data_IF_685655603995
#
_entry.id   IF_685655603995
#
_cell.length_a   1.000
_cell.length_b   1.000
_cell.length_c   1.000
_cell.angle_alpha   90.00
_cell.angle_beta   90.00
_cell.angle_gamma   90.00
#
_symmetry.space_group_name_H-M   'P 1'
#
loop_
_entity.id
_entity.type
_entity.pdbx_description
1 polymer ?
#
# COMPACT_ATOMS: atom_id res chain seq x y z
N UNK A 1 -24.22 -32.28 -21.66
CA UNK A 1 -24.31 -30.24 -20.66
C UNK A 1 -23.28 -29.41 -21.84
N UNK A 2 -23.69 -28.96 -22.16
CA UNK A 2 -22.41 -27.67 -22.16
C UNK A 2 -22.53 -26.67 -21.68
N UNK A 3 -21.11 -26.25 -21.33
CA UNK A 3 -20.59 -24.75 -20.95
C UNK A 3 -20.48 -23.69 -21.76
N UNK A 4 -20.80 -22.83 -21.99
CA UNK A 4 -21.07 -21.60 -22.74
C UNK A 4 -20.68 -19.89 -21.61
N UNK A 5 -19.38 -19.93 -22.23
CA UNK A 5 -18.25 -18.89 -21.17
C UNK A 5 -18.33 -17.84 -22.48
N UNK A 6 -18.71 -16.40 -21.80
CA UNK A 6 -18.85 -15.36 -21.88
C UNK A 6 -18.42 -14.47 -21.02
N UNK A 7 -16.78 -14.44 -21.04
CA UNK A 7 -16.43 -13.60 -20.08
C UNK A 7 -14.99 -12.69 -20.50
N UNK A 8 -14.24 -11.49 -20.05
CA UNK A 8 -13.28 -10.89 -20.17
C UNK A 8 -11.82 -11.96 -20.05
N UNK A 9 -12.49 -12.60 -18.40
CA UNK A 9 -10.87 -12.62 -17.99
C UNK A 9 -10.37 -14.26 -18.81
N UNK A 10 -10.00 -13.90 -19.49
CA UNK A 10 -9.03 -15.34 -20.23
C UNK A 10 -8.26 -16.60 -19.17
N UNK A 11 -8.17 -16.22 -18.67
CA UNK A 11 -7.22 -17.11 -17.32
C UNK A 11 -8.73 -17.75 -16.41
N UNK A 12 -9.67 -17.26 -16.06
CA UNK A 12 -11.06 -17.98 -15.92
C UNK A 12 -11.19 -18.59 -16.77
N UNK A 13 -11.61 -18.18 -18.20
CA UNK A 13 -11.86 -18.52 -19.63
C UNK A 13 -11.19 -20.12 -19.32
N UNK A 14 -10.02 -20.41 -19.29
CA UNK A 14 -9.13 -21.55 -19.55
C UNK A 14 -9.40 -22.70 -18.09
N UNK A 15 -9.45 -22.25 -17.08
CA UNK A 15 -10.19 -22.82 -15.90
C UNK A 15 -11.41 -23.72 -16.10
N UNK A 16 -12.34 -22.51 -16.78
CA UNK A 16 -13.35 -23.36 -17.42
C UNK A 16 -13.04 -24.54 -18.40
N UNK A 17 -12.27 -24.47 -18.82
CA UNK A 17 -12.41 -25.16 -20.31
C UNK A 17 -11.44 -26.38 -19.34
N UNK A 18 -10.54 -26.46 -18.87
CA UNK A 18 -10.03 -27.36 -18.10
C UNK A 18 -11.14 -28.46 -17.53
N UNK A 19 -12.12 -27.32 -16.33
CA UNK A 19 -12.86 -28.21 -15.80
C UNK A 19 -13.86 -28.60 -16.62
N UNK A 20 -14.19 -28.13 -18.17
CA UNK A 20 -14.81 -29.02 -18.80
C UNK A 20 -14.32 -30.22 -19.55
N UNK A 21 -12.89 -30.22 -19.78
CA UNK A 21 -12.40 -31.58 -20.14
C UNK A 21 -12.31 -32.56 -18.66
N UNK A 22 -12.22 -32.25 -17.79
CA UNK A 22 -12.11 -32.91 -16.60
C UNK A 22 -13.64 -33.47 -16.06
N UNK A 23 -15.06 -32.91 -16.69
CA UNK A 23 -16.22 -32.98 -16.43
C UNK A 23 -17.08 -33.77 -17.75
N UNK A 24 -16.43 -34.27 -18.99
CA UNK A 24 -17.12 -34.28 -20.09
C UNK A 24 -17.91 -33.40 -20.52
N UNK A 25 -17.86 -31.89 -20.38
CA UNK A 25 -18.60 -31.06 -20.78
C UNK A 25 -18.43 -30.39 -22.05
N UNK A 26 -19.43 -29.97 -23.01
CA UNK A 26 -18.80 -29.64 -23.88
C UNK A 26 -18.96 -27.82 -23.81
N UNK A 27 -17.28 -27.53 -24.39
CA UNK A 27 -16.83 -26.48 -23.19
C UNK A 27 -16.77 -25.39 -24.84
N UNK A 28 -17.84 -24.16 -24.66
CA UNK A 28 -17.78 -23.03 -26.48
C UNK A 28 -17.48 -21.77 -25.44
N UNK A 29 -16.71 -21.47 -26.17
CA UNK A 29 -16.01 -19.88 -26.05
C UNK A 29 -15.58 -19.51 -27.27
N UNK A 30 -16.14 -18.42 -27.83
CA UNK A 30 -16.37 -18.14 -29.42
C UNK A 30 -14.70 -17.25 -29.11
N UNK A 31 -14.22 -17.26 -30.66
CA UNK A 31 -12.55 -16.76 -30.22
C UNK A 31 -11.08 -16.64 -29.36
N UNK A 32 -11.41 -17.64 -28.46
CA UNK A 32 -10.90 -17.95 -27.43
C UNK A 32 -9.44 -17.35 -27.91
N UNK A 33 -8.79 -18.21 -29.09
CA UNK A 33 -7.51 -18.33 -29.13
C UNK A 33 -6.96 -17.12 -29.73
N UNK A 34 -7.70 -16.51 -30.69
CA UNK A 34 -7.65 -14.87 -31.35
C UNK A 34 -7.53 -14.10 -30.30
N UNK A 35 -8.83 -13.82 -29.14
CA UNK A 35 -8.86 -12.83 -27.77
C UNK A 35 -7.58 -13.25 -27.25
N UNK A 36 -6.97 -14.58 -26.76
CA UNK A 36 -5.84 -14.63 -26.46
C UNK A 36 -4.71 -13.52 -26.61
N UNK A 37 -4.29 -14.21 -27.87
CA UNK A 37 -3.19 -13.49 -28.93
C UNK A 37 -3.73 -12.06 -28.50
N UNK A 38 -4.25 -11.35 -29.31
CA UNK A 38 -4.47 -10.31 -28.84
C UNK A 38 -4.59 -9.08 -27.45
N UNK A 39 -5.14 -10.26 -26.46
CA UNK A 39 -5.02 -9.69 -24.83
C UNK A 39 -3.29 -9.89 -24.97
N UNK A 40 -2.75 -11.15 -25.18
CA UNK A 40 -1.18 -11.21 -24.70
C UNK A 40 -0.32 -9.76 -25.72
N UNK A 41 -0.42 -9.65 -27.00
CA UNK A 41 0.05 -8.57 -27.34
C UNK A 41 -0.28 -7.19 -26.60
N UNK A 42 -1.37 -7.10 -26.08
CA UNK A 42 -2.19 -5.85 -25.42
C UNK A 42 -1.66 -5.92 -24.27
N UNK A 43 -1.10 -6.86 -23.50
CA UNK A 43 -0.83 -7.05 -21.93
C UNK A 43 0.59 -6.30 -21.79
N UNK A 44 1.58 -6.99 -23.00
CA UNK A 44 3.14 -6.82 -23.83
C UNK A 44 2.86 -5.84 -23.59
N UNK A 45 2.09 -4.73 -24.50
CA UNK A 45 2.79 -3.11 -24.84
C UNK A 45 2.05 -2.22 -23.78
N UNK A 46 1.49 -2.79 -23.18
CA UNK A 46 1.06 -1.95 -21.87
C UNK A 46 2.10 -2.14 -20.72
N UNK A 47 2.50 -3.31 -20.42
CA UNK A 47 3.85 -3.53 -19.38
C UNK A 47 4.75 -2.66 -19.73
N UNK A 48 5.39 -2.74 -20.68
CA UNK A 48 6.54 -1.84 -20.94
C UNK A 48 6.23 -0.31 -21.09
N UNK A 49 5.08 -0.09 -21.56
CA UNK A 49 4.66 1.41 -21.81
C UNK A 49 4.63 2.13 -20.18
N UNK A 50 4.04 1.06 -19.47
CA UNK A 50 3.55 1.44 -17.90
C UNK A 50 5.50 1.86 -17.31
N UNK A 51 6.20 0.25 -17.76
CA UNK A 51 7.59 0.51 -17.28
C UNK A 51 8.19 1.36 -17.28
N UNK A 52 8.16 2.14 -18.65
CA UNK A 52 9.12 3.28 -19.45
C UNK A 52 8.81 4.51 -18.55
N UNK A 53 7.54 4.64 -18.61
CA UNK A 53 6.76 5.48 -17.90
C UNK A 53 6.76 5.93 -16.33
N UNK A 54 6.94 4.64 -16.13
CA UNK A 54 7.32 4.26 -14.28
C UNK A 54 9.09 4.67 -13.71
N UNK A 55 9.33 4.13 -14.53
CA UNK A 55 11.25 4.77 -15.09
C UNK A 55 11.52 5.78 -15.16
N UNK A 56 10.81 6.66 -15.55
CA UNK A 56 10.97 8.17 -16.49
C UNK A 56 10.70 9.13 -15.41
N UNK A 57 9.24 8.44 -14.53
CA UNK A 57 9.05 9.35 -13.08
C UNK A 57 9.59 8.96 -11.84
N UNK A 58 10.54 7.94 -11.89
CA UNK A 58 11.72 7.45 -10.96
C UNK A 58 12.85 8.35 -11.44
N UNK A 59 13.44 8.56 -12.25
CA UNK A 59 14.81 9.27 -12.41
C UNK A 59 13.95 11.14 -11.95
N UNK A 60 12.75 11.12 -12.44
CA UNK A 60 12.54 12.92 -12.27
C UNK A 60 12.46 12.73 -10.71
N UNK A 61 11.52 12.30 -10.11
CA UNK A 61 11.80 12.11 -8.79
C UNK A 61 13.03 12.01 -7.76
N UNK A 62 14.07 11.08 -8.09
CA UNK A 62 15.40 11.10 -7.58
C UNK A 62 16.07 12.38 -7.71
N UNK A 63 16.17 12.63 -9.30
CA UNK A 63 16.92 14.26 -9.40
C UNK A 63 16.32 15.39 -8.49
N UNK A 64 14.92 15.73 -8.47
CA UNK A 64 14.13 16.40 -7.71
C UNK A 64 14.65 16.49 -6.61
N UNK A 65 14.35 15.07 -5.66
CA UNK A 65 15.26 15.27 -4.32
C UNK A 65 16.32 15.61 -3.90
N UNK A 66 17.58 14.87 -5.07
CA UNK A 66 18.39 15.61 -4.56
C UNK A 66 19.00 16.80 -4.92
N UNK A 67 18.05 17.55 -5.75
CA UNK A 67 18.35 19.38 -5.91
C UNK A 67 17.76 19.90 -4.49
N UNK A 68 17.00 19.14 -3.95
CA UNK A 68 16.38 19.60 -2.61
C UNK A 68 17.00 19.33 -1.45
N UNK A 69 17.35 17.89 -1.02
CA UNK A 69 17.96 17.35 -0.26
C UNK A 69 19.35 17.64 0.47
N UNK A 70 20.05 17.10 -1.09
CA UNK A 70 21.72 16.70 -0.87
C UNK A 70 22.51 17.44 0.41
N UNK A 71 22.14 19.02 0.55
CA UNK A 71 22.90 19.62 1.64
C UNK A 71 22.26 19.69 2.82
N UNK A 72 20.74 19.44 2.80
CA UNK A 72 20.63 19.07 4.21
C UNK A 72 20.87 17.43 5.05
N UNK A 73 20.98 16.58 3.77
CA UNK A 73 21.56 15.34 4.18
C UNK A 73 22.68 14.78 4.68
N UNK A 74 24.47 16.07 4.08
CA UNK A 74 25.09 16.05 4.12
C UNK A 74 25.22 16.42 5.90
N UNK A 75 24.68 18.22 6.00
CA UNK A 75 24.86 18.44 7.13
C UNK A 75 24.12 17.47 8.55
N UNK A 76 23.68 16.42 7.89
CA UNK A 76 23.02 15.43 9.26
C UNK A 76 24.20 14.78 9.60
N UNK A 77 24.15 14.56 11.37
CA UNK A 77 25.12 13.69 12.01
C UNK A 77 24.99 12.06 11.67
N UNK A 78 26.20 11.48 11.02
CA UNK A 78 25.83 10.37 10.72
C UNK A 78 26.21 9.31 12.12
N UNK A 79 26.99 9.78 13.05
CA UNK A 79 27.03 9.43 14.01
C UNK A 79 26.07 8.79 15.45
N UNK A 80 24.60 9.95 15.07
CA UNK A 80 24.02 9.29 16.16
C UNK A 80 22.66 8.31 15.71
N UNK A 81 22.61 7.38 16.55
CA UNK A 81 21.56 6.21 16.65
C UNK A 81 20.12 7.09 16.74
N UNK A 82 19.45 6.47 15.46
CA UNK A 82 17.99 7.19 15.09
C UNK A 82 16.99 5.94 15.40
N UNK A 83 16.18 6.91 15.76
CA UNK A 83 14.54 6.05 16.02
C UNK A 83 13.98 6.43 14.18
N UNK A 84 13.50 5.58 12.91
CA UNK A 84 13.53 5.78 11.92
C UNK A 84 11.82 5.44 11.78
N UNK A 85 11.09 6.57 11.35
CA UNK A 85 9.69 6.23 11.28
C UNK A 85 8.92 6.36 9.54
N UNK A 86 9.05 4.90 8.96
CA UNK A 86 8.53 5.09 7.05
C UNK A 86 7.38 5.15 7.49
N UNK A 87 7.13 6.35 6.31
CA UNK A 87 5.38 6.65 6.84
C UNK A 87 4.87 7.40 5.04
N UNK A 88 4.04 7.94 5.05
CA UNK A 88 3.48 9.03 3.88
C UNK A 88 3.10 9.89 4.02
N UNK A 89 3.67 11.09 3.32
CA UNK A 89 3.29 12.40 2.94
C UNK A 89 2.38 12.75 1.89
N UNK A 90 1.19 13.01 2.36
CA UNK A 90 -0.07 13.97 1.12
C UNK A 90 0.16 15.68 1.02
N UNK A 91 -0.54 16.51 0.32
CA UNK A 91 -0.47 17.62 0.67
C UNK A 91 -1.20 17.96 2.15
N UNK A 92 -2.34 17.29 2.60
CA UNK A 92 -2.93 17.83 3.46
C UNK A 92 -2.01 16.84 4.86
N UNK A 93 -1.12 16.47 4.71
CA UNK A 93 0.29 15.97 6.09
C UNK A 93 1.08 17.97 6.25
N UNK A 94 0.43 18.41 5.85
CA UNK A 94 1.29 20.32 6.31
C UNK A 94 -0.11 20.95 7.10
N UNK A 95 0.30 20.99 7.94
CA UNK A 95 -1.06 22.03 8.59
C UNK A 95 -0.69 23.34 8.47
N UNK A 96 0.75 23.89 8.74
CA UNK A 96 0.80 25.12 8.03
C UNK A 96 2.44 24.94 6.99
N UNK A 97 2.66 26.07 7.11
CA UNK A 97 4.10 26.46 5.91
C UNK A 97 5.11 25.26 6.05
N UNK A 98 5.30 25.26 7.38
CA UNK A 98 6.16 24.97 8.13
C UNK A 98 6.34 23.40 9.46
N UNK A 99 5.10 22.96 9.58
CA UNK A 99 4.59 22.09 10.22
C UNK A 99 4.13 20.67 9.39
N UNK A 100 5.18 19.28 9.52
CA UNK A 100 4.65 18.48 9.10
C UNK A 100 3.98 17.51 10.28
N UNK A 101 2.33 16.86 10.21
CA UNK A 101 2.17 15.98 10.83
C UNK A 101 1.62 14.32 10.36
N UNK A 102 2.62 14.15 10.43
CA UNK A 102 2.20 12.56 9.63
C UNK A 102 0.93 12.08 9.80
N UNK A 103 0.34 11.47 8.69
CA UNK A 103 -1.45 11.08 8.63
C UNK A 103 -1.55 9.63 9.39
N UNK A 104 -0.16 8.96 10.07
CA UNK A 104 -0.82 7.20 9.87
C UNK A 104 -0.34 7.92 11.59
N UNK A 105 1.09 8.24 12.12
CA UNK A 105 1.34 8.37 13.54
C UNK A 105 1.25 9.56 14.12
N UNK A 106 0.45 10.53 13.34
CA UNK A 106 0.17 11.51 14.50
C UNK A 106 1.61 12.18 14.59
N UNK A 107 1.24 12.61 16.37
CA UNK A 107 2.16 13.19 17.25
C UNK A 107 3.55 12.65 17.48
N UNK A 108 3.52 10.99 17.01
CA UNK A 108 4.64 10.19 17.57
C UNK A 108 5.94 10.81 17.37
N UNK A 109 6.83 11.55 16.38
CA UNK A 109 8.11 12.30 15.99
C UNK A 109 8.04 13.24 17.51
N UNK A 110 7.05 13.86 17.35
CA UNK A 110 7.34 15.03 18.52
C UNK A 110 7.25 14.28 19.81
N UNK A 111 6.56 13.19 19.85
CA UNK A 111 7.09 12.36 21.63
C UNK A 111 8.33 11.93 21.51
N UNK A 112 8.67 11.33 20.18
CA UNK A 112 9.95 10.67 20.56
C UNK A 112 11.02 11.82 21.31
N UNK A 113 10.78 12.82 20.52
CA UNK A 113 11.90 13.82 20.49
C UNK A 113 11.55 14.59 21.76
N UNK A 114 10.46 14.61 22.55
CA UNK A 114 10.53 15.08 23.48
C UNK A 114 11.05 13.85 24.50
N UNK A 115 11.45 12.77 24.14
CA UNK A 115 12.07 11.63 25.31
C UNK A 115 13.42 11.37 24.75
N UNK A 116 13.71 12.49 24.01
CA UNK A 116 15.46 13.06 23.99
C UNK A 116 15.89 11.56 22.90
N UNK A 117 14.92 11.13 22.16
CA UNK A 117 15.35 9.88 21.37
C UNK A 117 15.64 11.12 19.63
N UNK A 118 16.48 10.76 18.99
CA UNK A 118 16.62 11.66 17.63
C UNK A 118 15.85 10.37 16.25
N UNK A 119 15.39 11.42 16.32
CA UNK A 119 13.97 10.66 15.18
C UNK A 119 14.36 11.24 13.71
N UNK A 120 13.87 10.06 12.70
CA UNK A 120 14.29 10.74 11.45
C UNK A 120 12.71 9.83 10.93
N UNK A 121 12.03 10.72 10.19
CA UNK A 121 11.12 10.00 9.24
C UNK A 121 11.50 10.14 7.91
N UNK A 122 10.85 8.62 6.89
CA UNK A 122 11.14 8.80 6.13
C UNK A 122 9.49 8.34 4.67
N UNK A 123 9.87 9.02 4.26
CA UNK A 123 8.38 9.18 3.61
C UNK A 123 8.50 8.90 1.90
N UNK A 124 7.63 7.87 1.68
CA UNK A 124 6.49 7.70 0.34
C UNK A 124 5.36 9.00 -0.09
N UNK A 125 6.04 10.21 -0.94
CA UNK A 125 5.05 11.13 -1.42
C UNK A 125 3.82 11.13 -2.06
N UNK A 126 2.21 11.33 -2.16
CA UNK A 126 1.48 10.70 -2.64
C UNK A 126 0.44 11.92 -3.07
N UNK A 127 0.30 12.16 -4.39
CA UNK A 127 0.06 13.35 -4.79
C UNK A 127 1.19 14.28 -5.70
N UNK A 128 1.03 15.55 -5.53
CA UNK A 128 1.35 16.36 -6.57
C UNK A 128 2.99 16.29 -5.72
N UNK A 129 3.34 15.30 -6.46
CA UNK A 129 5.18 15.36 -6.07
C UNK A 129 6.20 16.62 -5.53
N UNK A 130 6.25 17.65 -6.59
CA UNK A 130 7.02 18.34 -6.62
C UNK A 130 6.22 19.46 -5.79
N UNK A 131 4.90 19.52 -5.42
CA UNK A 131 4.75 20.66 -4.37
C UNK A 131 4.67 19.98 -2.59
N UNK A 132 4.65 18.40 -2.97
CA UNK A 132 5.09 18.10 -1.53
C UNK A 132 6.74 18.16 -1.31
N UNK A 133 7.52 17.74 -2.02
CA UNK A 133 8.97 17.83 -2.10
C UNK A 133 9.33 19.36 -1.47
N UNK A 134 8.63 20.30 -2.25
CA UNK A 134 9.03 21.71 -1.83
C UNK A 134 8.49 22.27 0.00
N UNK A 135 7.50 21.47 0.14
CA UNK A 135 6.68 21.62 1.58
C UNK A 135 7.89 21.36 2.70
N UNK A 136 8.20 20.05 2.01
CA UNK A 136 9.26 18.67 2.81
C UNK A 136 10.46 20.14 3.14
N UNK A 137 10.90 20.40 2.08
CA UNK A 137 11.89 21.26 2.04
C UNK A 137 12.36 22.24 3.61
N UNK A 138 10.92 23.09 3.43
CA UNK A 138 11.24 23.99 4.24
C UNK A 138 10.25 23.61 6.16
N UNK A 139 10.48 22.34 5.90
CA UNK A 139 9.98 21.85 7.62
C UNK A 139 11.52 21.69 8.64
N UNK A 140 11.62 22.00 9.97
CA UNK A 140 12.50 21.70 10.84
C UNK A 140 12.89 20.53 10.97
N UNK A 141 11.97 19.39 10.93
CA UNK A 141 12.21 18.06 11.24
C UNK A 141 12.54 17.43 10.34
N UNK A 142 13.17 16.41 10.53
CA UNK A 142 13.93 15.48 9.83
C UNK A 142 13.05 14.85 9.10
N UNK A 143 12.43 15.05 8.07
CA UNK A 143 11.76 14.28 6.90
C UNK A 143 12.30 13.86 5.68
N UNK A 144 12.71 13.38 5.11
CA UNK A 144 13.04 12.40 3.98
C UNK A 144 12.27 11.82 2.65
N UNK A 145 12.45 11.94 1.17
CA UNK A 145 10.99 10.92 0.47
C UNK A 145 12.41 9.88 0.45
N UNK A 146 11.85 8.89 0.28
CA UNK A 146 12.53 7.33 0.15
C UNK A 146 13.37 7.56 -1.30
N UNK A 147 13.22 8.13 -2.13
CA UNK A 147 13.69 8.36 -3.28
C UNK A 147 15.07 9.33 -3.29
N UNK A 148 15.49 9.33 -2.21
CA UNK A 148 16.93 10.49 -1.70
C UNK A 148 17.86 9.30 -1.75
N UNK A 149 17.70 8.45 -1.57
CA UNK A 149 18.20 7.53 -1.10
C UNK A 149 18.31 6.27 -2.01
N UNK A 150 17.99 6.69 -3.14
CA UNK A 150 18.10 5.61 -4.26
C UNK A 150 19.05 6.16 -5.32
N UNK A 151 20.20 5.11 -5.55
CA UNK A 151 20.98 5.83 -6.71
C UNK A 151 20.32 5.17 -8.20
N UNK A 152 20.40 5.99 -9.01
CA UNK A 152 20.58 6.49 -10.34
C UNK A 152 20.91 5.01 -11.04
N UNK A 153 21.92 4.98 -10.97
CA UNK A 153 22.56 3.28 -10.96
C UNK A 153 21.91 2.18 -10.75
N UNK A 154 21.62 2.03 -9.35
CA UNK A 154 20.45 1.00 -8.64
C UNK A 154 19.27 1.42 -9.12
N UNK A 155 18.77 1.89 -9.88
CA UNK A 155 17.43 2.31 -10.45
C UNK A 155 17.42 1.48 -11.66
N UNK A 156 18.46 1.79 -12.82
CA UNK A 156 19.02 1.01 -14.18
C UNK A 156 19.17 -0.04 -13.98
N UNK A 157 19.73 -1.09 -13.08
CA UNK A 157 20.36 -1.71 -12.85
C UNK A 157 18.67 -2.79 -12.04
N UNK A 158 17.80 -1.97 -11.44
CA UNK A 158 16.46 -2.63 -11.28
C UNK A 158 15.64 -2.58 -12.52
N UNK A 159 15.74 -1.71 -13.21
CA UNK A 159 15.22 -1.72 -14.23
C UNK A 159 15.08 -2.63 -15.18
N UNK A 160 16.33 -3.04 -15.26
CA UNK A 160 17.01 -4.12 -16.16
C UNK A 160 16.15 -5.47 -15.29
N UNK A 161 16.73 -5.17 -14.36
CA UNK A 161 16.25 -6.85 -13.71
C UNK A 161 14.85 -7.51 -13.54
N UNK A 162 14.28 -6.07 -13.26
CA UNK A 162 12.34 -6.30 -13.45
C UNK A 162 11.75 -7.03 -15.41
N UNK A 163 12.49 -5.98 -16.05
CA UNK A 163 12.11 -6.05 -17.43
C UNK A 163 12.75 -7.84 -18.33
N UNK A 164 13.59 -8.54 -17.18
CA UNK A 164 14.00 -9.28 -17.95
C UNK A 164 13.57 -10.29 -17.00
N UNK A 165 13.10 -10.20 -15.87
CA UNK A 165 12.41 -11.38 -14.77
C UNK A 165 11.73 -12.36 -15.28
N UNK A 166 11.93 -13.08 -15.13
CA UNK A 166 10.99 -14.71 -15.95
C UNK A 166 10.32 -15.50 -14.51
N UNK A 167 9.17 -15.45 -14.06
CA UNK A 167 8.76 -16.10 -13.06
C UNK A 167 8.41 -17.22 -13.78
N UNK A 168 8.38 -18.53 -13.10
CA UNK A 168 7.66 -19.89 -13.29
C UNK A 168 7.59 -20.34 -12.29
N UNK A 169 6.55 -20.76 -12.03
CA UNK A 169 6.33 -22.46 -10.92
C UNK A 169 7.30 -23.17 -11.46
N UNK A 170 8.26 -24.05 -10.87
CA UNK A 170 8.89 -25.18 -11.05
C UNK A 170 8.34 -26.61 -10.62
N UNK A 171 7.11 -26.66 -9.73
CA UNK A 171 6.71 -27.80 -9.09
C UNK A 171 5.04 -27.99 -9.72
N UNK A 172 4.29 -28.94 -9.71
CA UNK A 172 3.28 -29.21 -9.75
C UNK A 172 2.61 -28.85 -8.83
N UNK A 173 1.13 -27.75 -8.68
CA UNK A 173 0.27 -27.46 -8.41
C UNK A 173 -0.89 -28.27 -8.64
N UNK A 174 -1.19 -28.96 -7.29
CA UNK A 174 -2.42 -29.57 -7.72
C UNK A 174 -3.96 -28.63 -6.30
N UNK A 175 -5.03 -28.44 -7.11
CA UNK A 175 -6.19 -28.26 -6.50
C UNK A 175 -7.01 -29.00 -6.89
N UNK A 176 -7.80 -29.96 -6.15
CA UNK A 176 -8.38 -31.01 -5.96
C UNK A 176 -8.27 -31.68 -7.42
N UNK A 177 -7.45 -32.30 -7.52
CA UNK A 177 -6.86 -33.42 -8.60
C UNK A 177 -6.34 -32.77 -10.14
N UNK A 178 -6.59 -31.09 -9.93
CA UNK A 178 -6.47 -30.66 -11.07
C UNK A 178 -5.13 -29.88 -10.91
N UNK A 179 -4.46 -30.19 -12.23
CA UNK A 179 -3.45 -29.37 -12.33
C UNK A 179 -3.30 -27.86 -12.89
N UNK A 180 -2.73 -27.04 -11.66
CA UNK A 180 -3.07 -25.57 -11.84
C UNK A 180 -1.66 -24.82 -12.62
N UNK A 181 -0.48 -25.64 -12.41
CA UNK A 181 0.71 -25.08 -12.47
C UNK A 181 0.62 -24.21 -13.72
N UNK A 182 0.08 -24.84 -15.29
CA UNK A 182 0.23 -24.39 -16.17
C UNK A 182 -0.84 -22.67 -16.14
N UNK A 183 -1.79 -22.97 -15.58
CA UNK A 183 -2.46 -21.35 -15.12
C UNK A 183 -1.80 -20.22 -14.32
N UNK A 184 -0.81 -20.97 -13.19
CA UNK A 184 -0.61 -20.13 -12.64
C UNK A 184 1.24 -19.44 -13.59
N UNK A 185 1.34 -20.84 -13.57
CA UNK A 185 2.39 -20.22 -15.26
C UNK A 185 2.44 -18.98 -16.05
N UNK A 186 0.84 -19.48 -16.85
CA UNK A 186 0.22 -18.30 -17.64
C UNK A 186 -0.31 -17.42 -17.46
N UNK A 187 -0.77 -17.07 -16.14
CA UNK A 187 -1.07 -15.95 -14.84
C UNK A 187 0.69 -15.20 -14.53
N UNK A 188 1.20 -15.88 -14.40
CA UNK A 188 2.98 -15.13 -14.09
C UNK A 188 3.68 -14.62 -15.06
N UNK A 189 2.95 -14.94 -16.29
CA UNK A 189 3.78 -14.33 -17.63
C UNK A 189 2.81 -13.47 -18.11
N UNK A 190 1.56 -12.90 -17.66
CA UNK A 190 0.37 -12.38 -18.44
C UNK A 190 0.83 -10.91 -17.01
N UNK A 191 0.98 -11.60 -16.03
CA UNK A 191 1.11 -10.30 -15.32
C UNK A 191 2.27 -10.52 -15.28
N UNK A 192 3.21 -10.19 -15.48
CA UNK A 192 4.76 -10.34 -15.57
C UNK A 192 4.85 -8.67 -15.13
N UNK A 193 5.54 -8.64 -13.69
CA UNK A 193 5.99 -7.66 -12.96
C UNK A 193 5.07 -6.51 -13.12
N UNK A 194 3.82 -6.29 -12.42
CA UNK A 194 3.10 -5.20 -12.47
C UNK A 194 4.52 -3.93 -12.30
N UNK A 195 4.36 -2.86 -12.91
CA UNK A 195 5.16 -1.51 -12.25
C UNK A 195 5.42 -1.45 -11.03
N UNK A 196 4.50 -1.93 -10.41
CA UNK A 196 4.56 -1.43 -8.59
C UNK A 196 6.01 -2.60 -8.19
N UNK A 197 6.18 -3.59 -9.01
CA UNK A 197 7.34 -4.05 -8.83
C UNK A 197 9.00 -3.48 -8.43
N UNK A 198 8.94 -2.52 -10.14
CA UNK A 198 9.85 -1.47 -10.03
C UNK A 198 10.27 -0.98 -8.49
N UNK A 199 8.78 -0.09 -8.07
CA UNK A 199 9.10 0.30 -6.68
C UNK A 199 9.18 -0.40 -5.84
N UNK A 200 8.96 -1.40 -5.63
CA UNK A 200 9.31 -2.24 -4.37
C UNK A 200 10.45 -2.80 -3.84
N UNK A 201 11.01 -3.13 -5.18
CA UNK A 201 12.73 -2.95 -4.76
C UNK A 201 12.96 -2.10 -4.80
N UNK A 202 12.84 -0.94 -5.39
CA UNK A 202 13.36 0.06 -4.69
C UNK A 202 13.19 0.61 -3.86
N UNK A 203 12.44 -0.10 -2.79
CA UNK A 203 12.39 0.18 -1.20
C UNK A 203 13.45 -0.56 -0.64
N UNK A 204 14.00 -1.86 -0.94
CA UNK A 204 15.14 -2.15 -0.92
C UNK A 204 15.72 -1.56 -0.54
N UNK A 205 16.51 -0.87 -1.97
CA UNK A 205 17.54 0.01 -2.25
C UNK A 205 17.42 0.83 -1.31
N UNK A 206 16.27 1.52 -1.21
CA UNK A 206 16.20 2.80 -0.21
C UNK A 206 16.66 2.95 1.07
N UNK A 207 15.78 2.05 1.50
CA UNK A 207 16.68 1.46 3.07
C UNK A 207 17.84 0.90 3.35
N UNK A 208 18.37 -0.45 2.43
CA UNK A 208 19.79 -0.35 2.35
C UNK A 208 20.17 0.68 2.45
N UNK A 209 20.79 1.59 1.50
CA UNK A 209 20.95 2.63 1.32
C UNK A 209 20.79 3.79 2.39
N UNK A 210 19.83 4.16 2.76
CA UNK A 210 19.94 5.13 4.15
C UNK A 210 20.28 4.34 5.48
N UNK A 211 20.32 2.78 5.90
CA UNK A 211 21.21 2.50 6.90
C UNK A 211 22.62 2.11 6.50
N UNK A 212 23.24 2.30 5.68
CA UNK A 212 24.44 2.13 5.20
C UNK A 212 24.88 3.81 5.70
N UNK A 213 23.88 5.09 5.74
CA UNK A 213 24.41 6.08 6.29
C UNK A 213 24.11 6.56 7.70
N UNK A 214 23.29 5.94 8.03
CA UNK A 214 22.21 6.63 9.27
C UNK A 214 22.12 4.58 10.25
N UNK A 215 22.82 5.40 11.03
CA UNK A 215 22.35 4.22 12.38
C UNK A 215 21.44 4.13 13.00
N UNK A 216 20.77 3.05 12.84
CA UNK A 216 19.17 2.87 13.78
C UNK A 216 19.27 1.61 14.58
N UNK A 217 18.23 2.34 15.65
CA UNK A 217 17.85 1.04 16.97
C UNK A 217 16.47 0.63 16.44
N UNK A 218 15.97 1.36 15.79
CA UNK A 218 14.04 0.87 15.74
C UNK A 218 13.83 1.93 14.22
N UNK A 219 13.08 0.77 13.94
CA UNK A 219 12.27 0.91 12.22
C UNK A 219 11.03 0.63 12.62
N UNK A 220 10.66 2.42 12.82
CA UNK A 220 8.55 1.85 12.75
C UNK A 220 8.00 2.25 11.36
N UNK A 221 7.29 1.55 10.95
CA UNK A 221 6.59 1.60 9.55
C UNK A 221 4.86 1.13 9.84
N UNK A 222 4.19 1.65 9.03
CA UNK A 222 2.67 1.36 8.66
C UNK A 222 2.99 -0.36 8.40
N UNK A 223 2.00 -1.15 8.70
CA UNK A 223 1.60 -2.55 8.07
C UNK A 223 0.07 -2.92 7.84
N UNK A 224 0.42 -3.29 6.62
CA UNK A 224 -0.88 -3.94 6.14
C UNK A 224 -0.28 -4.95 5.32
N UNK A 225 0.83 -5.76 5.39
CA UNK A 225 1.68 -6.90 4.98
C UNK A 225 1.78 -6.30 3.49
N UNK A 226 1.51 -5.57 3.41
CA UNK A 226 1.77 -5.09 0.86
C UNK A 226 3.14 -5.00 1.16
N UNK A 227 3.08 -5.53 -0.52
CA UNK A 227 4.27 -6.09 -0.88
C UNK A 227 5.35 -5.32 -0.97
N UNK A 228 5.41 -3.98 -1.17
CA UNK A 228 6.50 -2.75 -0.29
C UNK A 228 7.23 -3.40 0.94
N UNK A 229 6.30 -3.89 1.91
CA UNK A 229 7.12 -3.99 3.47
C UNK A 229 7.39 -4.40 3.98
N UNK A 230 7.04 -6.10 3.20
CA UNK A 230 8.94 -6.58 3.16
C UNK A 230 10.23 -6.44 2.28
N UNK A 231 10.15 -5.63 1.44
CA UNK A 231 10.81 -5.04 0.93
C UNK A 231 11.85 -4.41 1.64
N UNK A 232 11.25 -3.18 2.51
CA UNK A 232 11.69 -2.84 3.42
C UNK A 232 12.41 -3.09 4.16
N UNK A 233 12.01 -4.06 4.93
CA UNK A 233 12.08 -4.77 5.77
C UNK A 233 13.50 -6.12 5.92
N UNK A 234 13.81 -6.30 4.53
CA UNK A 234 14.87 -7.07 3.73
C UNK A 234 16.05 -5.87 3.67
N UNK A 235 15.62 -4.53 2.96
CA UNK A 235 16.50 -4.04 2.82
C UNK A 235 17.68 -3.24 4.19
N UNK A 236 16.52 -3.40 5.66
CA UNK A 236 16.50 -2.87 6.56
C UNK A 236 17.90 -3.79 7.45
N UNK A 237 17.37 -5.18 7.15
CA UNK A 237 18.21 -6.67 8.07
C UNK A 237 19.39 -6.68 7.13
N UNK A 238 19.37 -6.68 5.59
CA UNK A 238 20.83 -6.29 5.10
C UNK A 238 21.52 -5.40 5.08
N UNK A 239 21.37 -4.23 5.68
CA UNK A 239 22.29 -3.22 6.24
C UNK A 239 22.81 -2.87 7.05
N UNK A 240 21.89 -3.55 8.47
CA UNK A 240 21.63 -3.46 10.03
C UNK A 240 20.73 -4.57 10.59
N UNK A 241 21.29 -6.01 10.60
CA UNK A 241 20.41 -6.69 11.37
C UNK A 241 19.79 -6.31 12.58
N UNK A 242 20.53 -6.11 13.02
CA UNK A 242 20.22 -5.91 14.81
C UNK A 242 18.92 -4.33 15.21
N UNK A 243 18.56 -3.50 13.76
CA UNK A 243 17.73 -3.06 13.95
C UNK A 243 16.22 -3.68 14.42
N UNK A 244 15.94 -3.07 15.46
CA UNK A 244 14.52 -3.78 15.32
C UNK A 244 13.26 -2.87 14.76
N UNK A 245 12.57 -3.48 13.95
CA UNK A 245 11.31 -3.68 13.06
C UNK A 245 9.83 -3.55 13.95
N UNK A 246 9.48 -2.39 13.85
CA UNK A 246 7.74 -2.55 14.28
C UNK A 246 7.22 -2.08 13.13
N UNK A 247 6.27 -3.02 12.88
CA UNK A 247 5.58 -2.71 12.05
C UNK A 247 3.61 -2.34 12.80
N UNK A 248 3.16 -1.02 12.27
CA UNK A 248 1.83 -0.41 13.19
C UNK A 248 1.01 -1.06 12.38
N UNK A 249 -0.02 -1.56 12.89
CA UNK A 249 -1.21 -2.00 11.58
C UNK A 249 -1.78 -0.50 11.91
N UNK A 250 -2.70 -0.14 11.04
CA UNK A 250 -3.70 1.00 10.99
C UNK A 250 -5.01 1.47 10.49
N UNK A 251 -5.27 0.47 9.90
CA UNK A 251 -6.15 0.24 8.55
C UNK A 251 -7.26 -1.17 9.73
N UNK A 252 -8.36 -0.66 9.20
CA UNK A 252 -9.59 -1.61 9.26
C UNK A 252 -9.05 -3.07 9.09
N UNK A 253 -8.89 -4.22 9.88
CA UNK A 253 -9.06 -5.77 10.13
C UNK A 253 -10.12 -5.97 9.71
N UNK A 254 -10.56 -6.73 9.14
CA UNK A 254 -11.75 -7.64 9.03
C UNK A 254 -11.79 -9.44 9.07
N UNK A 255 -12.00 -10.18 9.51
CA UNK A 255 -12.11 -11.28 8.38
C UNK A 255 -11.80 -12.02 7.33
N UNK A 256 -11.84 -10.67 6.19
CA UNK A 256 -11.29 -11.42 4.85
C UNK A 256 -9.98 -10.32 4.71
N UNK A 257 -9.18 -9.86 5.81
CA UNK A 257 -8.47 -9.27 5.77
C UNK A 257 -7.41 -10.23 5.65
N UNK A 258 -6.87 -11.07 4.30
CA UNK A 258 -6.79 -12.03 3.82
C UNK A 258 -4.56 -11.61 3.97
N UNK A 259 -4.53 -10.72 3.49
CA UNK A 259 -2.95 -9.87 3.18
C UNK A 259 -2.64 -9.88 5.00
N UNK A 260 -3.37 -9.87 6.11
CA UNK A 260 -2.56 -9.97 7.42
C UNK A 260 -2.38 -11.31 8.00
N UNK A 261 -3.47 -12.00 7.51
CA UNK A 261 -3.00 -13.80 7.71
C UNK A 261 -2.35 -14.77 7.04
N UNK A 262 -0.92 -14.70 7.58
CA UNK A 262 -0.05 -15.23 7.30
C UNK A 262 0.03 -17.00 7.90
N UNK A 263 -0.12 -17.71 7.18
CA UNK A 263 0.32 -19.39 7.01
C UNK A 263 1.57 -19.43 7.02
N UNK A 264 2.11 -20.69 8.35
CA UNK A 264 3.30 -20.72 8.19
C UNK A 264 4.26 -20.61 7.37
N UNK A 265 3.74 -21.57 5.83
CA UNK A 265 4.69 -21.65 5.15
C UNK A 265 5.20 -20.37 3.98
N UNK A 266 3.99 -19.01 4.40
CA UNK A 266 4.39 -18.02 4.43
C UNK A 266 5.36 -17.32 4.84
N UNK A 267 5.64 -17.31 5.99
CA UNK A 267 5.83 -16.92 7.33
C UNK A 267 7.67 -16.79 6.93
N UNK A 268 8.00 -18.44 6.53
CA UNK A 268 9.68 -18.97 6.67
C UNK A 268 10.24 -18.27 4.85
N UNK A 269 9.12 -18.02 4.51
CA UNK A 269 9.70 -17.01 2.99
C UNK A 269 9.41 -15.95 3.09
N UNK A 270 9.18 -14.89 3.96
CA UNK A 270 8.96 -13.88 4.18
C UNK A 270 9.55 -12.95 4.89
N UNK A 271 9.91 -11.84 4.75
CA UNK A 271 10.68 -10.78 5.71
C UNK A 271 9.37 -9.72 6.26
N UNK A 272 8.98 -10.26 7.82
CA UNK A 272 8.26 -9.97 8.37
C UNK A 272 9.02 -8.79 9.45
N UNK A 273 8.17 -7.99 10.15
CA UNK A 273 8.49 -7.14 11.44
C UNK A 273 9.15 -7.96 12.81
N UNK A 274 9.52 -7.52 13.31
CA UNK A 274 10.57 -8.19 14.60
C UNK A 274 9.00 -8.08 15.49
N UNK A 275 7.99 -7.04 15.45
CA UNK A 275 6.93 -6.73 16.41
C UNK A 275 5.68 -6.41 15.43
N UNK A 276 4.48 -7.03 15.71
CA UNK A 276 3.22 -5.81 15.54
C UNK A 276 2.25 -5.30 16.41
N UNK A 277 2.54 -4.12 16.19
CA UNK A 277 1.74 -3.48 17.58
C UNK A 277 0.27 -3.06 16.49
N UNK A 278 -0.85 -3.30 16.96
CA UNK A 278 -2.73 -2.78 16.53
C UNK A 278 -3.12 -1.92 17.21
N UNK A 279 -3.43 -1.52 16.28
CA UNK A 279 -4.65 0.10 16.94
C UNK A 279 -5.49 -0.13 18.16
N UNK A 280 -5.91 -1.93 18.38
CA UNK A 280 -6.39 -2.40 19.68
C UNK A 280 -6.57 -3.46 20.22
N UNK A 281 -7.27 -4.10 21.15
CA UNK A 281 -7.15 -5.28 21.37
C UNK A 281 -8.07 -6.27 20.51
N UNK A 282 -9.26 -5.89 19.81
CA UNK A 282 -9.94 -6.31 18.87
C UNK A 282 -9.02 -6.62 18.19
N UNK A 283 -8.76 -5.26 16.62
CA UNK A 283 -7.87 -6.01 16.46
C UNK A 283 -6.34 -7.07 16.28
N UNK A 284 -5.95 -7.23 17.27
CA UNK A 284 -5.17 -7.94 17.70
C UNK A 284 -5.54 -9.29 18.24
N UNK A 285 -6.68 -9.44 18.10
CA UNK A 285 -7.18 -10.85 18.45
C UNK A 285 -8.24 -11.66 17.23
N UNK A 286 -8.31 -10.76 16.52
CA UNK A 286 -8.84 -11.00 14.68
C UNK A 286 -7.41 -11.59 14.10
N UNK A 287 -6.36 -10.69 14.08
CA UNK A 287 -4.84 -11.44 13.30
C UNK A 287 -4.19 -12.64 14.08
N UNK A 288 -3.98 -12.40 15.46
CA UNK A 288 -4.22 -14.08 16.48
C UNK A 288 -4.68 -15.02 15.93
N UNK A 289 -5.92 -15.43 15.80
CA UNK A 289 -6.93 -16.16 15.51
C UNK A 289 -6.93 -16.52 14.05
N UNK A 290 -6.20 -15.79 13.38
CA UNK A 290 -6.51 -16.38 11.89
C UNK A 290 -5.21 -16.18 10.95
N UNK A 291 -3.72 -16.12 11.96
CA UNK A 291 -2.44 -16.35 11.66
C UNK A 291 -1.95 -17.63 12.03
N UNK A 292 -0.93 -18.37 11.32
CA UNK A 292 -0.12 -18.98 11.66
C UNK A 292 0.55 -19.29 12.88
N UNK A 293 0.85 -20.24 14.08
CA UNK A 293 1.50 -20.02 15.02
C UNK A 293 2.86 -19.43 15.30
N UNK A 294 3.88 -19.11 13.94
CA UNK A 294 5.26 -18.67 13.89
C UNK A 294 5.11 -16.93 13.79
N UNK A 295 4.41 -16.42 13.97
CA UNK A 295 3.99 -15.26 13.79
C UNK A 295 4.31 -14.29 14.69
N UNK A 296 5.17 -12.96 13.84
CA UNK A 296 5.74 -11.93 15.14
C UNK A 296 5.13 -12.00 15.90
N UNK A 297 5.39 -11.57 18.07
CA UNK A 297 4.43 -10.77 18.61
C UNK A 297 3.40 -9.97 18.28
N UNK A 298 2.02 -9.68 18.22
CA UNK A 298 1.52 -8.98 18.50
C UNK A 298 1.12 -8.54 19.91
N UNK A 299 0.53 -6.86 19.87
CA UNK A 299 0.74 -6.88 20.68
C UNK A 299 -0.14 -5.31 20.66
N UNK A 300 -1.14 -5.12 21.52
CA UNK A 300 -2.34 -4.33 21.62
C UNK A 300 -1.47 -2.98 21.77
N UNK A 301 -1.74 -1.68 20.57
CA UNK A 301 -0.76 -0.12 20.78
C UNK A 301 -2.33 0.38 21.13
N UNK A 302 -2.22 1.67 20.44
CA UNK A 302 -3.16 2.60 20.30
C UNK A 302 -3.58 3.34 19.04
N UNK A 303 -4.50 3.70 18.85
CA UNK A 303 -4.53 4.33 17.25
C UNK A 303 -4.30 6.25 17.00
N UNK A 304 -2.65 6.04 17.16
CA UNK A 304 -1.98 7.25 16.80
C UNK A 304 -2.56 8.44 16.14
N UNK A 305 -3.29 7.54 15.26
CA UNK A 305 -4.10 9.04 13.32
C UNK A 305 -5.22 9.25 14.30
N UNK A 306 -5.97 8.90 15.50
CA UNK A 306 -6.86 9.44 15.97
C UNK A 306 -6.62 10.22 17.59
N UNK A 307 -5.42 10.58 17.71
CA UNK A 307 -5.22 11.13 18.59
C UNK A 307 -5.48 12.94 18.83
N UNK A 308 -6.47 13.31 18.06
CA UNK A 308 -6.93 14.58 17.86
C UNK A 308 -8.52 14.70 18.88
N UNK A 309 -8.95 13.50 18.06
CA UNK A 309 -10.46 13.17 18.70
C UNK A 309 -10.29 13.25 20.27
N UNK A 310 -9.52 13.00 21.08
CA UNK A 310 -9.17 13.14 22.44
C UNK A 310 -9.30 14.43 22.94
N UNK A 311 -8.99 15.57 21.95
CA UNK A 311 -8.83 16.77 22.65
C UNK A 311 -10.08 17.64 21.95
N UNK A 312 -11.10 17.41 20.99
CA UNK A 312 -12.39 17.39 20.97
C UNK A 312 -13.60 17.53 21.95
N UNK A 313 -13.91 18.45 22.72
CA UNK A 313 -15.15 18.34 23.26
C UNK A 313 -16.25 18.44 22.91
N UNK A 314 -16.54 16.92 22.20
CA UNK A 314 -17.63 17.14 21.66
C UNK A 314 -19.23 17.87 22.35
N UNK A 315 -19.57 18.96 22.40
CA UNK A 315 -20.62 20.06 22.54
C UNK A 315 -21.83 19.05 21.48
N UNK A 316 -22.78 17.72 22.26
CA UNK A 316 -23.79 17.74 20.84
C UNK A 316 -24.79 18.97 21.28
N UNK A 317 -24.63 19.81 19.97
CA UNK A 317 -26.06 20.96 19.95
C UNK A 317 -27.20 19.75 19.39
N UNK A 318 -28.06 19.49 20.21
CA UNK A 318 -29.69 18.90 20.16
C UNK A 318 -30.83 19.46 18.95
N UNK A 319 -30.12 20.22 18.26
CA UNK A 319 -31.14 21.04 17.80
C UNK A 319 -32.28 20.68 16.45
N UNK A 320 -31.54 19.84 15.71
CA UNK A 320 -31.89 18.64 14.79
C UNK A 320 -30.96 17.08 14.88
N UNK A 321 -31.87 16.33 14.09
CA UNK A 321 -31.43 15.14 14.44
C UNK A 321 -30.20 14.52 13.05
N UNK A 322 -29.10 14.62 13.22
CA UNK A 322 -28.37 14.43 12.21
C UNK A 322 -27.87 13.01 11.63
N UNK A 323 -27.89 12.75 10.18
CA UNK A 323 -27.49 11.03 9.32
C UNK A 323 -26.52 11.63 8.76
N UNK A 324 -25.46 10.92 9.49
CA UNK A 324 -24.35 11.08 8.20
C UNK A 324 -24.20 10.24 7.40
N UNK A 325 -24.16 9.91 5.90
CA UNK A 325 -24.03 8.93 4.93
C UNK A 325 -22.59 9.32 4.92
N UNK A 326 -21.31 7.98 5.03
CA UNK A 326 -20.38 8.00 4.83
C UNK A 326 -19.96 7.19 3.57
N UNK A 327 -19.67 7.65 2.33
CA UNK A 327 -19.49 6.92 1.15
C UNK A 327 -18.26 6.00 0.94
N UNK A 328 -18.17 4.78 0.63
CA UNK A 328 -17.08 4.58 0.32
C UNK A 328 -16.60 4.98 -1.09
N UNK A 329 -15.14 4.05 -2.10
CA UNK A 329 -14.93 4.73 -2.73
C UNK A 329 -15.25 4.15 -4.17
N UNK A 330 -16.19 3.11 -4.35
CA UNK A 330 -17.03 2.31 -5.88
C UNK A 330 -17.90 3.45 -6.27
N UNK A 331 -18.57 3.23 -7.12
CA UNK A 331 -18.88 3.85 -8.30
C UNK A 331 -20.56 3.94 -8.01
N UNK A 332 -20.80 2.72 -7.50
CA UNK A 332 -22.46 2.73 -6.89
C UNK A 332 -22.71 3.59 -5.79
N UNK A 333 -21.41 4.08 -5.24
CA UNK A 333 -22.50 4.98 -4.01
C UNK A 333 -23.69 5.96 -4.52
N UNK A 334 -23.55 6.34 -5.27
CA UNK A 334 -24.43 7.32 -5.79
C UNK A 334 -25.92 7.08 -5.82
N UNK A 335 -26.34 5.44 -5.65
CA UNK A 335 -27.61 5.13 -5.62
C UNK A 335 -28.13 5.30 -4.20
N UNK A 336 -27.01 5.10 -3.23
CA UNK A 336 -26.97 5.36 -1.29
C UNK A 336 -27.37 6.85 -1.60
N UNK A 337 -26.82 7.53 -2.13
CA UNK A 337 -27.10 9.05 -2.19
C UNK A 337 -28.71 9.44 -2.46
N UNK A 338 -28.90 9.22 -3.78
CA UNK A 338 -30.20 9.38 -4.36
C UNK A 338 -31.19 8.76 -3.58
N UNK A 339 -30.99 7.77 -3.05
CA UNK A 339 -31.66 7.26 -2.09
C UNK A 339 -31.96 7.78 -0.61
N UNK A 340 -30.94 8.47 0.09
CA UNK A 340 -31.01 9.28 1.59
C UNK A 340 -31.58 10.12 0.89
N UNK A 341 -31.08 11.10 -0.27
CA UNK A 341 -32.09 12.09 -0.60
C UNK A 341 -33.38 12.61 -1.08
N UNK A 342 -33.67 11.41 -1.41
CA UNK A 342 -35.17 11.33 -1.89
C UNK A 342 -35.80 10.59 -0.53
N UNK A 343 -35.80 10.27 0.42
CA UNK A 343 -36.34 9.90 1.18
C UNK A 343 -36.39 10.45 2.44
N UNK A 344 -35.36 11.15 2.65
CA UNK A 344 -35.57 11.94 4.34
C UNK A 344 -34.89 13.49 3.72
N UNK A 345 -34.81 14.30 2.63
CA UNK A 345 -35.07 15.68 2.38
C UNK A 345 -35.98 16.15 2.21
N UNK A 346 -37.34 15.56 2.95
CA UNK A 346 -38.51 16.07 3.06
C UNK A 346 -38.90 16.90 4.24
N UNK A 347 -37.92 15.84 5.21
CA UNK A 347 -38.05 15.75 6.51
C UNK A 347 -37.19 17.06 7.29
N UNK A 348 -37.91 18.27 7.80
CA UNK A 348 -37.20 19.84 8.45
C UNK A 348 -36.54 19.34 9.50
N UNK A 349 -36.75 18.33 10.24
CA UNK A 349 -36.11 18.08 11.56
C UNK A 349 -34.31 17.32 11.66
N UNK A 350 -34.08 16.81 10.40
CA UNK A 350 -33.25 16.25 9.59
C UNK A 350 -32.35 16.94 9.08
N UNK A 351 -31.01 17.01 9.43
CA UNK A 351 -29.83 17.08 8.82
C UNK A 351 -28.69 16.21 8.26
N UNK A 352 -28.68 16.27 6.68
CA UNK A 352 -28.32 15.15 6.08
C UNK A 352 -26.94 15.31 5.99
N UNK A 353 -25.53 15.13 6.26
CA UNK A 353 -24.22 14.85 6.20
C UNK A 353 -23.73 14.21 5.19
N UNK A 354 -23.56 14.52 4.04
CA UNK A 354 -22.28 13.34 3.02
C UNK A 354 -21.33 13.50 2.99
N UNK A 355 -20.30 12.92 3.49
CA UNK A 355 -18.96 12.47 3.12
C UNK A 355 -18.15 12.02 2.67
N UNK A 356 -18.13 12.34 1.05
CA UNK A 356 -17.47 11.86 0.09
C UNK A 356 -16.44 11.19 0.66
N UNK A 357 -16.29 9.68 -0.06
CA UNK A 357 -15.22 9.49 -0.31
C UNK A 357 -13.94 9.82 -1.02
N UNK A 358 -12.48 10.34 -0.07
CA UNK A 358 -11.24 10.62 -0.78
C UNK A 358 -11.00 10.43 -2.68
N UNK A 359 -11.15 9.02 -2.90
CA UNK A 359 -11.24 8.52 -4.16
C UNK A 359 -12.39 9.23 -4.70
N UNK A 360 -13.38 9.06 -4.61
CA UNK A 360 -14.44 9.47 -5.15
C UNK A 360 -15.09 11.11 -4.50
N UNK A 361 -14.79 11.80 -5.11
CA UNK A 361 -14.97 13.62 -4.91
C UNK A 361 -16.16 13.65 -5.25
N UNK A 362 -17.60 14.78 -4.76
CA UNK A 362 -18.93 14.56 -5.28
C UNK A 362 -19.26 15.36 -6.66
N UNK A 363 -17.88 15.74 -7.26
CA UNK A 363 -18.00 16.09 -8.96
C UNK A 363 -18.34 15.23 -9.77
N UNK A 364 -17.92 14.13 -9.32
CA UNK A 364 -18.04 12.33 -9.90
C UNK A 364 -19.41 12.04 -9.74
N UNK A 365 -20.24 12.49 -8.72
CA UNK A 365 -21.77 12.00 -8.41
C UNK A 365 -22.29 13.14 -8.96
N UNK A 366 -23.59 12.62 -10.06
CA UNK A 366 -24.06 13.23 -10.99
C UNK A 366 -25.05 14.55 -10.27
N UNK A 367 -24.56 16.01 -11.65
CA UNK A 367 -25.24 16.56 -10.73
C UNK A 367 -26.97 17.26 -10.91
N UNK A 368 -27.05 15.73 -11.02
CA UNK A 368 -29.12 15.63 -10.78
C UNK A 368 -29.21 15.23 -9.46
N UNK A 369 -28.24 15.37 -8.16
CA UNK A 369 -28.57 15.19 -7.42
C UNK A 369 -29.45 16.96 -6.46
#
# INVERSE_FOLDING_TARGET
EKLIVIDEEIIFERLLYHYSIKENVEFICPFMNVRKVICKIKVIILFYFKMIRSFVGLIYKIFLCRYYFKEKLKNQSTQKKYVIIKSFAYERSFVNKNQYVDPFFGNLSAYLIQNKHNVMSVVSCLGNYKKIIKKLFNIENIVYPCELFISPLKLIITFIKVITLRLKVKENIYFNKINLSQFINEYLSLNKVNELSLKHILYFNSMNTMLKIFKSEIFISTYENMPWEPMCYLGIKDASPETKIIGCQHTVVSEFSTNYFLYDNELKNRQLPDKICTVGPVTKRIIERNCGYNHPPIESACALRYQHLKQEDVRFRRNKRKILVALEGIDDVYKLVNYVCNELSQNDNIEIIIRPHPILPLSKIDKNI
#
